data_IF_064758878081
#
_entry.id   IF_064758878081
#
_cell.length_a   1.000
_cell.length_b   1.000
_cell.length_c   1.000
_cell.angle_alpha   90.00
_cell.angle_beta   90.00
_cell.angle_gamma   90.00
#
_symmetry.space_group_name_H-M   'P 1'
#
loop_
_entity.id
_entity.type
_entity.pdbx_description
1 polymer ?
#
# COMPACT_ATOMS: atom_id res chain seq x y z
N UNK A 1 46.83 -29.97 -42.42
CA UNK A 1 47.46 -28.95 -41.36
C UNK A 1 46.17 -27.82 -40.96
N UNK A 2 46.19 -27.70 -39.65
CA UNK A 2 45.10 -26.60 -38.87
C UNK A 2 45.54 -25.84 -39.50
N UNK A 3 44.38 -24.04 -39.39
CA UNK A 3 44.47 -23.56 -38.34
C UNK A 3 43.87 -22.14 -39.01
N UNK A 4 42.67 -22.15 -37.53
CA UNK A 4 42.01 -20.95 -37.77
C UNK A 4 40.46 -21.30 -37.09
N UNK A 5 40.59 -22.53 -35.83
CA UNK A 5 39.32 -22.42 -35.06
C UNK A 5 39.28 -21.06 -34.58
N UNK A 6 38.38 -20.19 -35.02
CA UNK A 6 38.24 -18.92 -34.17
C UNK A 6 37.14 -19.14 -33.05
N UNK A 7 37.73 -19.75 -32.23
CA UNK A 7 37.03 -19.43 -30.76
C UNK A 7 36.42 -18.36 -30.99
N UNK A 8 34.83 -18.73 -30.88
CA UNK A 8 33.57 -17.82 -30.77
C UNK A 8 34.35 -17.72 -29.25
N UNK A 9 34.33 -16.60 -28.69
CA UNK A 9 34.18 -16.45 -27.35
C UNK A 9 32.86 -16.52 -26.66
N UNK A 10 32.81 -17.50 -25.60
CA UNK A 10 31.63 -17.88 -25.29
C UNK A 10 31.19 -17.23 -24.29
N UNK A 11 30.72 -15.98 -24.70
CA UNK A 11 30.06 -15.12 -23.81
C UNK A 11 28.64 -14.97 -24.11
N UNK A 12 28.38 -15.77 -24.72
CA UNK A 12 26.93 -15.85 -25.60
C UNK A 12 25.91 -17.21 -25.50
N UNK A 13 26.56 -18.43 -24.70
CA UNK A 13 24.82 -19.05 -24.10
C UNK A 13 25.14 -19.46 -22.74
N UNK A 14 24.40 -19.21 -21.83
CA UNK A 14 23.53 -20.30 -21.07
C UNK A 14 23.63 -19.38 -19.38
N UNK A 15 22.43 -19.06 -19.28
CA UNK A 15 21.33 -19.25 -18.53
C UNK A 15 21.82 -19.29 -16.55
N UNK A 16 21.63 -18.54 -16.27
CA UNK A 16 21.86 -17.88 -14.62
C UNK A 16 21.39 -16.50 -14.61
N UNK A 17 20.17 -16.43 -13.79
CA UNK A 17 19.80 -14.70 -12.86
C UNK A 17 21.51 -15.19 -12.25
N UNK A 18 22.06 -13.67 -12.60
CA UNK A 18 23.10 -13.78 -11.89
C UNK A 18 23.07 -13.74 -10.35
N UNK A 19 23.96 -14.20 -9.44
CA UNK A 19 23.59 -15.29 -8.09
C UNK A 19 23.38 -13.10 -7.50
N UNK A 20 23.73 -12.34 -7.84
CA UNK A 20 23.59 -10.77 -7.21
C UNK A 20 21.95 -10.70 -7.46
N UNK A 21 21.54 -10.50 -8.83
CA UNK A 21 19.84 -10.79 -9.29
C UNK A 21 19.09 -11.35 -8.11
N UNK A 22 19.51 -13.09 -8.05
CA UNK A 22 19.06 -14.05 -7.10
C UNK A 22 18.92 -12.87 -5.49
N UNK A 23 19.74 -12.98 -5.19
CA UNK A 23 20.28 -12.24 -3.77
C UNK A 23 19.58 -10.63 -3.84
N UNK A 24 19.49 -10.02 -4.66
CA UNK A 24 18.49 -8.70 -4.63
C UNK A 24 16.94 -9.27 -4.87
N UNK A 25 16.30 -10.24 -4.98
CA UNK A 25 14.97 -10.40 -5.30
C UNK A 25 14.64 -11.14 -4.10
N UNK A 26 15.77 -11.84 -3.31
CA UNK A 26 15.61 -12.64 -2.00
C UNK A 26 15.41 -11.57 -0.76
N UNK A 27 16.38 -10.39 -1.16
CA UNK A 27 16.38 -9.71 0.04
C UNK A 27 14.64 -8.46 -0.31
N UNK A 28 14.89 -8.12 -1.27
CA UNK A 28 13.24 -7.91 -1.71
C UNK A 28 12.37 -8.51 -1.06
N UNK A 29 11.98 -9.83 -1.21
CA UNK A 29 10.83 -10.73 -0.75
C UNK A 29 10.38 -10.28 -0.14
N UNK A 30 12.04 -10.69 1.07
CA UNK A 30 11.94 -10.25 3.06
C UNK A 30 11.02 -9.01 2.93
N UNK A 31 11.62 -7.78 2.34
CA UNK A 31 11.63 -6.44 2.85
C UNK A 31 9.96 -6.38 2.79
N UNK A 32 9.14 -6.90 1.40
CA UNK A 32 8.20 -6.41 0.53
C UNK A 32 7.36 -7.42 1.42
N UNK A 33 7.53 -8.47 2.35
CA UNK A 33 6.78 -9.27 3.25
C UNK A 33 6.36 -8.17 4.64
N UNK A 34 7.56 -7.45 4.67
CA UNK A 34 7.60 -6.81 5.96
C UNK A 34 6.58 -5.28 5.69
N UNK A 35 6.86 -4.76 4.33
CA UNK A 35 5.67 -4.43 3.60
C UNK A 35 4.48 -4.05 3.63
N UNK A 36 3.85 -5.85 3.62
CA UNK A 36 2.50 -6.07 3.56
C UNK A 36 2.15 -5.80 5.28
N UNK A 37 2.87 -6.42 6.22
CA UNK A 37 2.60 -5.86 7.79
C UNK A 37 2.48 -4.99 7.56
N UNK A 38 3.29 -3.38 7.52
CA UNK A 38 2.90 -2.17 7.33
C UNK A 38 1.57 -1.61 7.02
N UNK A 39 1.05 -2.40 5.57
CA UNK A 39 0.00 -2.72 5.26
C UNK A 39 -1.26 -2.90 6.57
N UNK A 40 -1.26 -3.34 7.05
CA UNK A 40 -1.76 -4.53 8.01
C UNK A 40 -2.06 -3.37 9.31
N UNK A 41 -0.72 -2.70 9.52
CA UNK A 41 -1.34 -1.68 10.54
C UNK A 41 -1.17 -0.26 10.14
N UNK A 42 -2.19 -0.47 8.67
CA UNK A 42 -2.84 1.08 8.18
C UNK A 42 -1.95 1.92 7.64
N UNK A 43 -0.29 1.45 7.36
CA UNK A 43 0.60 2.22 6.72
C UNK A 43 0.81 2.48 5.24
N UNK A 44 1.54 3.20 4.78
CA UNK A 44 1.50 3.23 3.17
C UNK A 44 2.79 2.04 2.69
N UNK A 45 2.49 1.21 3.29
CA UNK A 45 3.17 -0.34 2.72
C UNK A 45 2.83 -0.71 1.65
N UNK A 46 1.62 -1.02 0.76
CA UNK A 46 2.01 -0.91 -0.61
C UNK A 46 2.73 0.19 -1.06
N UNK A 47 2.74 1.23 -1.17
CA UNK A 47 3.53 2.39 -1.67
C UNK A 47 5.02 1.89 -1.58
N UNK A 48 5.59 2.24 -0.74
CA UNK A 48 6.76 1.56 -0.17
C UNK A 48 7.50 0.17 -0.84
N UNK A 49 6.23 -0.53 -1.00
CA UNK A 49 6.62 -1.68 -1.43
C UNK A 49 6.96 -1.50 -3.04
N UNK A 50 6.27 -0.93 -3.98
CA UNK A 50 6.06 -0.15 -5.22
C UNK A 50 7.26 0.72 -5.95
N UNK A 51 7.64 1.54 -4.45
CA UNK A 51 8.78 2.39 -4.42
C UNK A 51 10.33 1.72 -4.79
N UNK A 52 9.97 0.83 -4.12
CA UNK A 52 11.60 -0.21 -3.77
C UNK A 52 11.56 -1.04 -4.88
N UNK A 53 10.25 -1.97 -5.69
CA UNK A 53 10.52 -2.38 -6.76
C UNK A 53 10.60 -1.29 -8.11
N UNK A 54 10.51 -0.44 -7.82
CA UNK A 54 10.90 0.58 -9.04
C UNK A 54 12.39 0.75 -8.82
N UNK A 55 12.88 0.91 -7.75
CA UNK A 55 14.13 1.76 -7.77
C UNK A 55 15.12 0.51 -8.08
N UNK A 56 14.62 -0.74 -7.73
CA UNK A 56 15.21 -1.67 -8.28
C UNK A 56 15.43 -2.16 -9.80
N UNK A 57 14.28 -1.95 -10.66
CA UNK A 57 13.87 -1.61 -12.00
C UNK A 57 14.94 -1.00 -12.41
N UNK A 58 15.05 0.28 -11.70
CA UNK A 58 15.80 1.53 -12.19
C UNK A 58 17.20 0.96 -12.20
N UNK A 59 17.93 0.51 -11.27
CA UNK A 59 19.12 -0.23 -10.86
C UNK A 59 19.63 -1.10 -11.71
N UNK A 60 18.36 -2.02 -12.71
CA UNK A 60 19.23 -3.04 -12.78
C UNK A 60 19.36 -2.94 -14.13
N UNK A 61 19.71 -1.59 -14.62
CA UNK A 61 20.64 -0.91 -15.90
C UNK A 61 22.16 -1.42 -15.19
N UNK A 62 22.47 -1.86 -14.12
CA UNK A 62 23.92 -1.04 -13.69
C UNK A 62 24.54 -2.97 -13.41
N UNK A 63 23.43 -3.86 -13.31
CA UNK A 63 24.11 -5.22 -13.15
C UNK A 63 23.48 -6.12 -13.72
N UNK A 64 22.61 -6.28 -14.54
CA UNK A 64 21.98 -7.32 -15.04
C UNK A 64 21.56 -7.04 -16.51
N UNK A 65 20.23 -7.64 -17.45
CA UNK A 65 20.34 -8.07 -18.46
C UNK A 65 19.15 -6.37 -19.28
N UNK A 66 18.59 -5.72 -18.39
CA UNK A 66 17.74 -4.80 -18.19
C UNK A 66 16.39 -4.80 -17.41
N UNK A 67 16.28 -5.60 -17.49
CA UNK A 67 14.72 -5.82 -17.29
C UNK A 67 14.12 -6.87 -15.99
N UNK A 68 14.07 -6.59 -14.69
CA UNK A 68 13.33 -7.67 -13.91
C UNK A 68 12.17 -8.01 -13.84
N UNK A 69 11.39 -6.86 -13.42
CA UNK A 69 9.71 -7.16 -13.68
C UNK A 69 9.20 -6.55 -15.20
N UNK A 70 9.72 -5.77 -15.69
CA UNK A 70 9.12 -5.12 -16.63
C UNK A 70 7.66 -4.06 -16.04
N UNK A 71 7.57 -2.92 -16.95
CA UNK A 71 6.61 -1.81 -16.79
C UNK A 71 5.77 -1.90 -16.62
N UNK A 72 5.13 -3.37 -17.41
CA UNK A 72 3.94 -3.77 -17.65
C UNK A 72 3.02 -4.10 -15.55
N UNK A 73 4.69 -4.78 -15.31
CA UNK A 73 4.17 -5.74 -13.54
C UNK A 73 4.10 -4.36 -12.46
N UNK A 74 5.18 -3.27 -13.00
CA UNK A 74 5.28 -2.22 -11.89
C UNK A 74 3.79 -1.35 -12.51
N UNK A 75 3.18 -1.37 -13.35
CA UNK A 75 2.12 -0.17 -13.66
C UNK A 75 0.78 -1.49 -12.98
N UNK A 76 0.85 -2.85 -13.44
CA UNK A 76 -0.22 -3.64 -12.10
C UNK A 76 0.14 -3.34 -10.96
N UNK A 77 0.80 -3.35 -10.61
CA UNK A 77 1.44 -3.00 -8.82
C UNK A 77 0.78 -1.72 -8.63
N UNK A 78 1.12 -0.80 -9.13
CA UNK A 78 0.96 0.62 -9.13
C UNK A 78 -0.49 0.94 -8.91
N UNK A 79 -1.28 0.43 -10.02
CA UNK A 79 -2.56 0.62 -10.25
C UNK A 79 -3.34 -0.21 -8.91
N UNK A 80 -3.05 -1.43 -8.51
CA UNK A 80 -3.52 -2.02 -7.14
C UNK A 80 -3.36 -1.34 -5.56
N UNK A 81 -1.68 -0.71 -5.95
CA UNK A 81 -1.40 0.21 -4.81
C UNK A 81 -2.74 1.32 -4.53
N UNK A 82 -2.84 1.92 -5.98
CA UNK A 82 -3.65 3.41 -5.57
C UNK A 82 -5.37 2.23 -5.50
N UNK A 83 -5.65 1.56 -5.93
CA UNK A 83 -6.88 0.29 -5.49
C UNK A 83 -7.27 0.18 -4.10
N UNK A 84 -6.18 0.00 -3.59
CA UNK A 84 -5.80 -0.47 -1.90
C UNK A 84 -6.37 0.51 -1.09
N UNK A 85 -5.59 1.84 -1.45
CA UNK A 85 -5.61 3.25 -1.00
C UNK A 85 -7.03 3.85 -0.96
N UNK A 86 -7.74 3.45 -2.25
CA UNK A 86 -9.15 4.44 -2.31
C UNK A 86 -10.01 3.20 -1.51
N UNK A 87 -9.45 1.71 -1.68
CA UNK A 87 -10.93 0.97 -0.29
C UNK A 87 -10.48 1.04 0.84
N UNK A 88 -9.42 1.54 1.53
CA UNK A 88 -9.26 1.92 2.55
C UNK A 88 -10.14 3.10 2.94
N UNK A 89 -9.87 4.45 2.44
CA UNK A 89 -10.36 5.41 2.42
C UNK A 89 -12.02 5.77 2.10
N UNK A 90 -12.15 4.82 0.99
CA UNK A 90 -13.66 4.30 0.61
C UNK A 90 -14.29 3.52 2.09
N UNK A 91 -14.08 2.46 2.27
CA UNK A 91 -14.69 1.81 3.53
C UNK A 91 -15.10 2.36 4.50
N UNK A 92 -14.17 3.61 4.94
CA UNK A 92 -13.90 4.71 6.08
C UNK A 92 -15.51 5.62 5.83
N UNK A 93 -15.56 5.80 4.67
CA UNK A 93 -16.47 6.86 4.13
C UNK A 93 -18.33 6.38 4.23
N UNK A 94 -18.24 5.04 3.71
CA UNK A 94 -18.92 4.54 3.16
C UNK A 94 -19.72 3.67 5.08
N UNK A 95 -19.10 3.37 5.76
CA UNK A 95 -19.16 3.01 7.38
C UNK A 95 -19.80 3.97 7.97
N UNK A 96 -19.59 5.88 7.34
CA UNK A 96 -20.36 6.62 8.25
C UNK A 96 -21.71 6.46 7.38
N UNK A 97 -21.91 6.42 6.12
CA UNK A 97 -23.41 5.88 5.31
C UNK A 97 -24.18 4.77 5.92
N UNK A 98 -23.76 4.06 5.84
CA UNK A 98 -24.33 3.00 6.83
C UNK A 98 -24.65 2.93 8.13
N UNK A 99 -23.83 4.17 8.84
CA UNK A 99 -24.29 4.67 10.08
C UNK A 99 -25.42 5.42 9.94
N UNK A 100 -26.17 5.80 9.05
CA UNK A 100 -26.26 6.80 8.80
C UNK A 100 -26.72 8.14 8.56
N UNK A 101 -25.14 8.31 8.31
CA UNK A 101 -24.60 9.90 8.03
C UNK A 101 -24.46 10.20 6.65
N UNK A 102 -24.32 11.69 6.70
CA UNK A 102 -24.59 12.62 5.86
C UNK A 102 -23.29 12.52 4.85
N UNK A 103 -23.26 13.11 3.82
CA UNK A 103 -21.83 13.47 2.52
C UNK A 103 -21.41 14.09 3.45
N UNK A 104 -21.52 15.27 4.53
CA UNK A 104 -20.61 15.72 5.10
C UNK A 104 -19.87 15.23 5.97
N UNK A 105 -20.29 14.36 7.05
CA UNK A 105 -19.76 12.92 7.76
C UNK A 105 -18.81 12.46 6.86
N UNK A 106 -19.01 11.53 5.45
CA UNK A 106 -18.23 10.80 4.70
C UNK A 106 -17.07 11.72 4.32
N UNK A 107 -17.09 12.92 3.91
CA UNK A 107 -15.93 13.84 3.90
C UNK A 107 -15.09 14.32 4.65
N UNK A 108 -15.32 14.95 5.67
CA UNK A 108 -14.74 14.65 7.15
C UNK A 108 -13.90 13.46 7.74
N UNK A 109 -14.69 12.42 7.69
CA UNK A 109 -13.87 10.88 7.37
C UNK A 109 -12.96 10.89 7.08
N UNK A 110 -12.72 10.96 5.61
CA UNK A 110 -11.90 10.55 4.65
C UNK A 110 -10.68 12.04 5.69
N UNK A 111 -10.94 13.13 5.35
CA UNK A 111 -10.00 14.24 5.54
C UNK A 111 -9.36 14.56 7.53
N UNK A 112 -10.22 14.13 7.93
CA UNK A 112 -10.31 13.29 9.32
C UNK A 112 -9.10 12.10 9.66
N UNK A 113 -9.41 11.68 8.90
CA UNK A 113 -8.30 10.33 8.74
C UNK A 113 -6.62 10.56 8.03
N UNK A 114 -6.88 11.53 7.31
CA UNK A 114 -5.38 11.41 6.51
C UNK A 114 -5.17 12.39 8.02
N UNK A 115 -5.51 13.36 8.40
CA UNK A 115 -4.99 15.14 9.12
C UNK A 115 -4.60 14.24 10.24
N UNK A 116 -5.34 13.14 11.05
CA UNK A 116 -5.50 12.12 12.36
C UNK A 116 -4.19 11.45 12.21
N UNK A 117 -4.12 10.58 11.17
CA UNK A 117 -2.65 9.99 10.59
C UNK A 117 -1.30 10.89 11.07
N UNK A 118 -1.54 11.91 10.23
CA UNK A 118 -0.42 12.58 9.96
C UNK A 118 0.44 13.31 11.15
N UNK A 119 -0.77 13.96 11.88
CA UNK A 119 -0.58 15.05 13.12
C UNK A 119 -0.44 14.10 14.60
N UNK A 120 -0.71 12.99 14.70
CA UNK A 120 -0.49 12.07 15.88
C UNK A 120 0.97 11.03 15.76
N UNK A 121 1.25 11.20 14.11
CA UNK A 121 2.66 9.86 13.37
C UNK A 121 4.14 10.42 14.57
N UNK A 122 4.15 11.95 14.76
CA UNK A 122 5.17 12.78 15.57
C UNK A 122 4.60 12.61 16.78
N UNK A 123 3.93 12.31 17.38
CA UNK A 123 2.98 12.46 19.01
C UNK A 123 3.69 11.40 19.65
N UNK A 124 3.34 10.01 18.78
CA UNK A 124 3.58 8.89 19.73
C UNK A 124 4.64 8.38 19.47
N UNK A 125 5.90 8.28 19.95
CA UNK A 125 7.19 8.01 19.99
C UNK A 125 7.63 6.19 19.03
N UNK A 126 6.21 5.48 18.92
CA UNK A 126 6.44 4.28 17.73
C UNK A 126 5.60 5.02 16.44
N UNK A 127 6.23 6.06 15.82
CA UNK A 127 5.50 6.34 14.39
C UNK A 127 4.38 5.66 14.09
N UNK A 128 4.58 4.08 13.95
CA UNK A 128 3.48 3.38 13.64
C UNK A 128 2.80 3.38 14.23
N UNK A 129 2.31 3.21 15.64
CA UNK A 129 0.95 3.20 16.19
C UNK A 129 0.57 4.36 16.38
N UNK A 130 1.43 5.72 16.37
CA UNK A 130 0.87 7.08 16.01
C UNK A 130 0.10 7.34 14.78
N UNK A 131 0.53 6.52 13.96
CA UNK A 131 -0.40 7.10 12.50
C UNK A 131 -1.97 6.15 12.29
N UNK A 132 -1.49 4.85 13.06
CA UNK A 132 -3.00 3.57 12.90
C UNK A 132 -3.99 4.43 13.80
N UNK A 133 -3.33 4.86 15.15
CA UNK A 133 -4.46 5.52 16.16
C UNK A 133 -5.23 6.44 15.80
N UNK A 134 -4.15 7.33 15.08
CA UNK A 134 -4.88 8.70 14.88
C UNK A 134 -5.57 8.69 13.51
N UNK A 135 -5.14 7.78 12.58
CA UNK A 135 -6.17 7.96 11.52
C UNK A 135 -7.13 7.36 11.90
N UNK A 136 -7.96 6.50 12.70
CA UNK A 136 -8.70 6.17 13.32
C UNK A 136 -9.36 7.39 14.19
N UNK A 137 -8.31 7.37 15.28
CA UNK A 137 -9.63 8.70 15.99
C UNK A 137 -9.50 9.59 15.15
N UNK A 138 -8.97 9.99 13.76
CA UNK A 138 -8.92 11.10 12.99
C UNK A 138 -10.29 10.91 12.38
N UNK A 139 -10.52 9.80 11.73
CA UNK A 139 -11.86 9.29 10.75
C UNK A 139 -12.93 9.65 11.75
N UNK A 140 -12.85 9.06 13.03
CA UNK A 140 -14.23 9.11 13.98
C UNK A 140 -14.66 10.57 14.16
N UNK A 141 -13.44 11.36 14.79
CA UNK A 141 -13.45 12.61 15.43
C UNK A 141 -14.21 13.30 13.92
N UNK A 142 -13.40 13.46 12.96
CA UNK A 142 -13.76 14.08 11.27
C UNK A 142 -15.27 13.52 10.47
N UNK A 143 -15.90 12.53 10.88
CA UNK A 143 -16.99 12.04 11.12
C UNK A 143 -17.92 13.15 11.73
N UNK A 144 -17.69 12.98 13.19
CA UNK A 144 -18.46 13.51 14.26
C UNK A 144 -18.60 15.08 13.90
N UNK A 145 -17.60 15.80 13.50
CA UNK A 145 -17.43 17.45 13.26
C UNK A 145 -18.46 17.56 11.73
N UNK A 146 -17.99 16.36 10.82
CA UNK A 146 -18.70 16.47 9.06
C UNK A 146 -20.85 16.46 9.52
N UNK A 147 -21.24 15.58 10.56
CA UNK A 147 -22.47 15.20 11.01
C UNK A 147 -22.88 16.72 11.83
N UNK A 148 -22.11 16.61 12.80
CA UNK A 148 -22.62 18.43 13.63
C UNK A 148 -22.99 19.89 13.09
N UNK A 149 -21.74 19.69 11.42
CA UNK A 149 -21.96 20.51 10.87
C UNK A 149 -22.86 20.70 9.57
N UNK A 150 -23.76 19.36 9.91
CA UNK A 150 -24.82 19.44 8.79
C UNK A 150 -26.13 19.98 9.34
N UNK A 151 -26.99 20.47 8.10
CA UNK A 151 -27.82 21.76 8.54
C UNK A 151 -28.97 21.28 9.36
N UNK A 152 -29.37 19.64 9.18
CA UNK A 152 -30.21 19.14 10.26
C UNK A 152 -29.35 18.42 11.48
N UNK A 153 -29.81 18.98 12.55
CA UNK A 153 -29.11 18.17 13.92
C UNK A 153 -29.85 17.19 13.87
N UNK A 154 -28.49 16.28 13.58
CA UNK A 154 -28.65 15.29 13.59
C UNK A 154 -28.21 14.63 15.61
N UNK A 155 -29.15 13.60 15.72
CA UNK A 155 -29.26 13.47 17.39
C UNK A 155 -27.77 12.68 17.91
N UNK A 156 -27.91 12.97 18.78
CA UNK A 156 -26.37 12.59 19.59
C UNK A 156 -25.88 10.94 19.19
N UNK A 157 -27.30 10.37 19.28
CA UNK A 157 -27.42 8.93 19.16
C UNK A 157 -26.93 8.26 17.62
N UNK A 158 -27.52 8.96 16.53
CA UNK A 158 -26.86 9.09 15.10
C UNK A 158 -25.82 9.34 14.75
N UNK A 159 -25.24 10.49 15.41
CA UNK A 159 -23.78 10.72 15.31
C UNK A 159 -22.67 10.00 15.79
N UNK A 160 -23.26 9.10 17.19
CA UNK A 160 -22.57 8.18 17.18
C UNK A 160 -22.21 7.05 15.97
N UNK A 161 -23.96 6.94 15.98
CA UNK A 161 -24.10 5.64 15.37
C UNK A 161 -22.74 5.83 13.82
N UNK A 162 -22.80 6.91 13.31
CA UNK A 162 -22.49 7.00 12.06
C UNK A 162 -20.86 7.23 12.11
N UNK A 163 -20.04 7.55 13.23
CA UNK A 163 -18.90 7.69 13.57
C UNK A 163 -18.35 6.23 13.50
N UNK A 164 -18.96 5.54 14.61
CA UNK A 164 -18.51 4.10 14.79
C UNK A 164 -18.66 3.81 13.46
N UNK A 165 -19.93 3.36 13.10
CA UNK A 165 -19.55 2.99 11.45
C UNK A 165 -18.03 3.32 10.30
N UNK A 166 -17.95 4.59 10.19
CA UNK A 166 -16.40 5.28 10.34
C UNK A 166 -15.82 4.42 10.68
N UNK A 167 -15.51 4.32 11.27
CA UNK A 167 -14.16 3.39 12.12
C UNK A 167 -14.07 1.80 12.09
N UNK A 168 -15.73 1.31 12.04
CA UNK A 168 -15.47 0.20 11.28
C UNK A 168 -15.28 -0.37 9.82
N UNK A 169 -15.90 1.06 9.51
CA UNK A 169 -15.38 0.93 7.45
C UNK A 169 -13.77 0.45 7.51
N UNK A 170 -13.27 2.12 8.24
CA UNK A 170 -11.80 2.28 8.38
C UNK A 170 -10.94 0.66 8.77
N UNK A 171 -11.57 -0.25 9.76
CA UNK A 171 -10.44 -0.97 9.86
C UNK A 171 -10.91 -2.23 8.79
N UNK A 172 -12.43 -2.26 8.08
CA UNK A 172 -12.34 -3.23 7.08
C UNK A 172 -11.71 -2.95 5.83
N UNK A 173 -11.55 -1.60 5.80
CA UNK A 173 -10.43 -1.05 4.71
C UNK A 173 -9.32 -1.53 4.59
N UNK A 174 -8.39 -1.58 5.95
CA UNK A 174 -7.04 -1.87 6.00
C UNK A 174 -7.30 -3.21 5.98
N UNK A 175 -7.64 -4.15 6.31
CA UNK A 175 -7.95 -5.76 6.28
C UNK A 175 -7.93 -5.67 4.27
N UNK A 176 -8.80 -5.02 3.80
CA UNK A 176 -9.26 -5.23 2.44
C UNK A 176 -7.72 -5.09 1.86
N UNK A 177 -7.24 -3.79 2.44
CA UNK A 177 -6.08 -3.36 1.64
C UNK A 177 -4.73 -3.89 1.94
N UNK A 178 -5.00 -4.84 3.14
CA UNK A 178 -3.47 -5.78 3.18
C UNK A 178 -3.74 -7.03 2.25
N UNK A 179 -4.63 -7.43 1.73
CA UNK A 179 -5.19 -8.67 0.87
C UNK A 179 -4.76 -8.07 -0.71
N UNK A 180 -4.98 -6.73 -0.61
CA UNK A 180 -4.23 -6.03 -2.03
C UNK A 180 -2.66 -6.02 -1.85
N UNK A 181 -2.09 -5.52 -1.06
CA UNK A 181 -0.64 -5.76 -0.28
C UNK A 181 -0.15 -7.41 -0.91
N UNK A 182 -0.83 -8.02 -0.27
CA UNK A 182 -0.13 -9.52 -0.26
C UNK A 182 -0.15 -10.25 -2.40
N UNK A 183 -1.30 -9.82 -2.43
CA UNK A 183 -1.95 -9.45 -4.47
C UNK A 183 -0.43 -9.27 -4.95
N UNK A 184 -0.13 -8.00 -4.60
CA UNK A 184 1.17 -7.27 -5.21
C UNK A 184 2.63 -7.95 -4.55
N UNK A 185 2.47 -8.52 -3.51
CA UNK A 185 3.38 -9.31 -3.23
C UNK A 185 3.99 -10.63 -3.83
N UNK A 186 3.03 -11.50 -4.12
CA UNK A 186 2.95 -12.33 -4.85
C UNK A 186 3.35 -12.63 -6.36
N UNK A 187 2.91 -11.07 -6.63
CA UNK A 187 3.17 -11.30 -8.13
C UNK A 187 4.72 -10.41 -8.23
N UNK A 188 5.16 -9.48 -7.52
CA UNK A 188 6.76 -9.47 -7.33
C UNK A 188 7.73 -10.17 -7.01
N UNK A 189 7.01 -11.40 -6.20
CA UNK A 189 8.24 -12.48 -5.95
C UNK A 189 7.97 -13.23 -7.12
N UNK A 190 6.76 -13.53 -7.98
CA UNK A 190 6.55 -14.74 -8.73
C UNK A 190 7.13 -13.98 -10.06
N UNK A 191 6.98 -12.85 -10.77
CA UNK A 191 6.95 -12.44 -11.76
C UNK A 191 9.02 -12.60 -12.67
N UNK A 192 10.03 -12.78 -11.18
CA UNK A 192 11.26 -12.68 -11.82
C UNK A 192 11.76 -14.58 -12.49
N UNK A 193 10.84 -15.61 -12.01
CA UNK A 193 10.85 -16.77 -11.99
C UNK A 193 10.18 -17.12 -13.63
N UNK A 194 9.46 -16.24 -13.92
CA UNK A 194 8.43 -16.88 -15.13
C UNK A 194 8.72 -16.14 -16.37
#
# INVERSE_FOLDING_TARGET
MCNGCRIIPNHQVRNSMDWITIVVIVLFAIVAAVCVLLALIGLAGTWIMVAIALVIELLDIYWGDGETWGWTTLGVCFGLAVVGEIMEMGAGALGVKVGGGSRRGMVGAIIGGIVGGIALTPVIPIPVIGTLVGAVIGTFAGAVFGEVTHKDPSTAGEVAKSATGATIGRILGVIGKTGVAAVCWCILVVTPFV
#
